data_IF_881796382235
#
_entry.id   IF_881796382235
#
_cell.length_a   1.000
_cell.length_b   1.000
_cell.length_c   1.000
_cell.angle_alpha   90.00
_cell.angle_beta   90.00
_cell.angle_gamma   90.00
#
_symmetry.space_group_name_H-M   'P 1'
#
loop_
_entity.id
_entity.type
_entity.pdbx_description
1 polymer ?
#
# COMPACT_ATOMS: atom_id res chain seq x y z
N UNK A 1 -15.57 4.86 -76.16
CA UNK A 1 -16.99 5.48 -76.17
C UNK A 1 -17.85 4.11 -76.02
N UNK A 2 -18.34 3.71 -75.08
CA UNK A 2 -18.49 2.60 -74.36
C UNK A 2 -17.77 2.02 -73.33
N UNK A 3 -18.29 1.96 -72.30
CA UNK A 3 -19.32 1.96 -71.03
C UNK A 3 -18.86 1.57 -69.37
N UNK A 4 -19.76 2.64 -69.23
CA UNK A 4 -19.34 3.11 -67.73
C UNK A 4 -21.00 2.71 -67.28
N UNK A 5 -21.54 1.61 -67.33
CA UNK A 5 -23.09 1.07 -66.24
C UNK A 5 -23.20 0.13 -66.14
N UNK A 6 -21.92 -1.22 -65.60
CA UNK A 6 -22.05 -2.40 -65.22
C UNK A 6 -21.95 -2.23 -63.56
N UNK A 7 -21.30 -1.33 -62.52
CA UNK A 7 -20.88 -1.53 -61.39
C UNK A 7 -21.78 -0.99 -60.41
N UNK A 8 -22.85 -0.30 -60.84
CA UNK A 8 -23.85 0.12 -59.99
C UNK A 8 -25.04 -0.55 -59.25
N UNK A 9 -24.82 -1.98 -59.51
CA UNK A 9 -26.30 -2.76 -59.53
C UNK A 9 -26.00 -4.03 -58.46
N UNK A 10 -24.57 -4.05 -58.11
CA UNK A 10 -24.00 -4.96 -57.41
C UNK A 10 -23.62 -4.84 -55.79
N UNK A 11 -23.96 -3.28 -55.48
CA UNK A 11 -23.79 -2.52 -54.26
C UNK A 11 -24.77 -2.39 -53.74
N UNK A 12 -26.28 -2.88 -54.06
CA UNK A 12 -27.89 -2.36 -53.55
C UNK A 12 -28.11 -3.82 -53.23
N UNK A 13 -28.00 -4.60 -53.58
CA UNK A 13 -28.01 -6.71 -53.49
C UNK A 13 -27.71 -6.55 -51.69
N UNK A 14 -26.57 -6.33 -51.62
CA UNK A 14 -25.68 -7.01 -50.13
C UNK A 14 -26.06 -5.94 -49.88
N UNK A 15 -26.46 -4.67 -49.32
CA UNK A 15 -26.78 -3.90 -48.33
C UNK A 15 -28.73 -4.56 -47.47
N UNK A 16 -29.41 -5.18 -48.91
CA UNK A 16 -30.53 -5.74 -48.30
C UNK A 16 -30.82 -6.93 -47.55
N UNK A 17 -29.20 -7.62 -48.03
CA UNK A 17 -29.55 -8.86 -47.34
C UNK A 17 -28.73 -8.75 -45.76
N UNK A 18 -28.19 -8.14 -45.62
CA UNK A 18 -27.57 -7.68 -44.09
C UNK A 18 -28.49 -7.20 -43.30
N UNK A 19 -29.28 -6.37 -43.48
CA UNK A 19 -30.79 -5.81 -42.90
C UNK A 19 -31.76 -6.70 -42.89
N UNK A 20 -32.03 -7.47 -43.26
CA UNK A 20 -32.79 -8.75 -42.68
C UNK A 20 -32.73 -9.93 -41.66
N UNK A 21 -31.37 -9.92 -41.67
CA UNK A 21 -30.82 -10.83 -40.62
C UNK A 21 -30.79 -10.41 -39.45
N UNK A 22 -30.55 -8.95 -39.14
CA UNK A 22 -30.48 -8.25 -37.90
C UNK A 22 -31.95 -8.20 -37.49
N UNK A 23 -33.31 -8.15 -37.74
CA UNK A 23 -34.76 -8.41 -37.89
C UNK A 23 -35.02 -9.06 -36.91
N UNK A 24 -34.42 -10.51 -36.59
CA UNK A 24 -34.63 -11.52 -36.02
C UNK A 24 -33.69 -11.99 -35.11
N UNK A 25 -33.15 -11.45 -34.20
CA UNK A 25 -32.92 -11.20 -33.00
C UNK A 25 -33.89 -10.21 -31.56
N UNK A 26 -34.53 -11.33 -31.12
CA UNK A 26 -34.96 -10.71 -30.41
C UNK A 26 -34.09 -9.45 -29.31
N UNK A 27 -35.02 -8.50 -28.41
CA UNK A 27 -34.46 -7.67 -28.11
C UNK A 27 -34.43 -7.97 -26.40
N UNK A 28 -34.18 -9.31 -26.60
CA UNK A 28 -34.02 -10.30 -24.82
C UNK A 28 -32.60 -10.35 -23.94
N UNK A 29 -31.61 -10.11 -25.61
CA UNK A 29 -30.51 -10.51 -25.00
C UNK A 29 -29.21 -8.80 -25.45
N UNK A 30 -29.46 -7.94 -24.81
CA UNK A 30 -28.94 -6.91 -24.63
C UNK A 30 -29.37 -6.52 -22.78
N UNK A 31 -29.80 -7.32 -21.92
CA UNK A 31 -29.56 -7.08 -20.54
C UNK A 31 -28.55 -7.87 -20.25
N UNK A 32 -27.04 -7.65 -20.53
CA UNK A 32 -26.17 -7.99 -20.01
C UNK A 32 -26.55 -7.60 -18.43
N UNK A 33 -26.93 -8.28 -17.56
CA UNK A 33 -27.01 -8.20 -15.92
C UNK A 33 -26.04 -6.33 -15.59
N UNK A 34 -26.33 -5.42 -15.62
CA UNK A 34 -25.71 -4.38 -14.72
C UNK A 34 -25.75 -4.69 -14.03
N UNK A 35 -24.71 -5.42 -13.09
CA UNK A 35 -24.27 -5.94 -11.62
C UNK A 35 -24.42 -4.83 -10.97
N UNK A 36 -25.53 -4.36 -10.34
CA UNK A 36 -25.78 -3.39 -9.47
C UNK A 36 -24.44 -3.56 -8.77
N UNK A 37 -23.21 -2.98 -8.95
CA UNK A 37 -22.19 -2.35 -8.37
C UNK A 37 -22.07 -1.72 -7.11
N UNK A 38 -23.76 -1.30 -7.03
CA UNK A 38 -23.61 -0.14 -5.72
C UNK A 38 -24.06 -1.09 -4.79
N UNK A 39 -24.50 -2.57 -5.10
CA UNK A 39 -25.06 -3.08 -4.06
C UNK A 39 -23.71 -3.93 -3.50
N UNK A 40 -22.88 -4.29 -4.39
CA UNK A 40 -21.90 -4.98 -3.83
C UNK A 40 -20.21 -4.07 -2.81
N UNK A 41 -20.54 -2.84 -3.71
CA UNK A 41 -20.07 -1.27 -3.05
C UNK A 41 -20.68 -1.76 -1.63
N UNK A 42 -21.69 -1.45 -1.27
CA UNK A 42 -22.54 -1.59 -0.31
C UNK A 42 -22.17 -2.68 0.42
N UNK A 43 -22.34 -4.10 0.48
CA UNK A 43 -22.15 -5.02 0.97
C UNK A 43 -20.76 -5.07 1.45
N UNK A 44 -19.44 -4.84 0.56
CA UNK A 44 -17.96 -5.19 0.86
C UNK A 44 -18.02 -4.00 2.11
N UNK A 45 -18.67 -2.69 1.80
CA UNK A 45 -18.25 -1.49 2.94
C UNK A 45 -19.04 -1.87 4.29
N UNK A 46 -19.97 -2.65 4.29
CA UNK A 46 -20.16 -3.11 5.13
C UNK A 46 -19.59 -4.55 6.19
N UNK A 47 -18.84 -5.48 4.85
CA UNK A 47 -17.86 -6.18 5.66
C UNK A 47 -16.87 -5.44 6.49
N UNK A 48 -16.80 -4.58 5.76
CA UNK A 48 -15.40 -3.78 6.36
C UNK A 48 -15.37 -3.24 7.53
N UNK A 49 -16.84 -2.17 7.81
CA UNK A 49 -17.20 -1.75 9.06
C UNK A 49 -17.98 -3.13 10.17
N UNK A 50 -17.92 -4.15 9.08
CA UNK A 50 -18.43 -5.27 10.62
C UNK A 50 -16.86 -5.95 11.15
N UNK A 51 -15.94 -5.73 10.08
CA UNK A 51 -14.70 -6.28 10.92
C UNK A 51 -14.03 -4.98 11.36
N UNK A 52 -14.46 -4.02 11.30
CA UNK A 52 -14.33 -2.53 12.41
C UNK A 52 -14.89 -2.84 13.90
N UNK A 53 -16.29 -2.74 13.56
CA UNK A 53 -17.37 -3.35 14.40
C UNK A 53 -16.63 -4.14 15.81
N UNK A 54 -16.22 -5.46 14.91
CA UNK A 54 -15.80 -6.29 15.68
C UNK A 54 -14.58 -6.35 16.75
N UNK A 55 -13.87 -5.54 16.66
CA UNK A 55 -12.57 -5.18 17.25
C UNK A 55 -12.88 -3.60 18.09
N UNK A 56 -14.17 -2.59 18.00
CA UNK A 56 -14.62 -1.59 18.79
C UNK A 56 -14.72 -1.49 19.88
N UNK A 57 -14.97 -3.04 20.67
CA UNK A 57 -15.29 -3.24 22.19
C UNK A 57 -13.66 -3.03 23.06
N UNK A 58 -12.89 -2.62 22.80
CA UNK A 58 -11.98 -2.52 24.01
C UNK A 58 -12.07 -0.74 25.10
N UNK A 59 -11.81 -1.04 25.76
CA UNK A 59 -11.63 -0.05 26.66
C UNK A 59 -10.37 1.07 26.55
N UNK A 60 -10.19 2.26 25.98
CA UNK A 60 -9.74 3.06 25.63
C UNK A 60 -8.46 3.57 26.11
N UNK A 61 -8.32 2.80 27.19
CA UNK A 61 -7.23 3.01 28.31
C UNK A 61 -5.96 2.35 28.03
N UNK A 62 -6.02 1.53 27.29
CA UNK A 62 -4.60 0.86 27.17
C UNK A 62 -4.69 0.28 25.52
N UNK A 63 -4.66 0.81 24.88
CA UNK A 63 -4.35 0.66 23.34
C UNK A 63 -2.73 0.10 22.93
N UNK A 64 -2.93 -1.64 23.10
CA UNK A 64 -1.69 -2.41 22.48
C UNK A 64 -1.65 -3.14 21.00
N UNK A 65 -1.05 -3.18 20.25
CA UNK A 65 -1.12 -4.28 18.71
C UNK A 65 0.11 -3.80 18.49
N UNK A 66 0.45 -4.93 17.22
CA UNK A 66 1.68 -4.54 16.64
C UNK A 66 1.08 -5.02 15.30
N UNK A 67 1.61 -4.77 14.06
CA UNK A 67 1.37 -4.95 12.82
C UNK A 67 2.67 -5.06 12.42
N UNK A 68 2.80 -6.14 11.41
CA UNK A 68 4.02 -6.40 10.26
C UNK A 68 3.81 -5.73 8.92
N UNK A 69 4.59 -5.13 8.09
CA UNK A 69 5.11 -4.84 7.24
C UNK A 69 5.98 -5.16 6.52
N UNK A 70 5.96 -5.26 4.97
CA UNK A 70 6.89 -6.31 3.90
C UNK A 70 6.03 -5.86 2.33
N UNK A 71 7.19 -5.90 1.47
CA UNK A 71 6.43 -5.61 0.07
C UNK A 71 7.40 -6.50 -0.67
N UNK A 72 7.30 -6.62 -2.02
CA UNK A 72 8.03 -7.28 -3.15
C UNK A 72 8.48 -8.74 -2.40
N UNK A 73 7.40 -9.24 -2.29
CA UNK A 73 7.14 -10.82 -1.73
C UNK A 73 7.75 -11.83 -2.82
N UNK A 74 7.05 -12.41 -4.20
CA UNK A 74 7.39 -13.13 -4.33
C UNK A 74 7.16 -14.20 -4.13
N UNK A 75 7.43 -15.60 -4.61
CA UNK A 75 7.29 -17.21 -4.46
C UNK A 75 8.21 -17.89 -3.62
N UNK A 76 9.36 -17.47 -3.59
CA UNK A 76 10.58 -18.14 -3.01
C UNK A 76 10.49 -18.71 -1.40
N UNK A 77 11.72 -19.44 -1.64
CA UNK A 77 12.08 -19.73 -0.22
C UNK A 77 12.56 -18.80 1.03
N UNK A 78 12.89 -17.27 0.54
CA UNK A 78 13.01 -16.42 1.56
C UNK A 78 11.74 -15.62 2.00
N UNK A 79 10.70 -15.51 0.90
CA UNK A 79 9.67 -15.19 1.31
C UNK A 79 8.96 -15.93 2.06
N UNK A 80 8.92 -17.53 1.75
CA UNK A 80 8.16 -18.40 3.10
C UNK A 80 8.87 -17.78 4.48
N UNK A 81 10.43 -17.76 4.79
CA UNK A 81 10.45 -17.17 5.82
C UNK A 81 10.77 -16.65 6.35
N UNK A 82 10.28 -15.38 5.26
CA UNK A 82 9.65 -13.90 5.85
C UNK A 82 8.06 -14.26 6.52
N UNK A 83 7.21 -14.52 5.87
CA UNK A 83 5.89 -15.28 5.85
C UNK A 83 6.26 -16.14 7.66
N UNK A 84 6.81 -16.76 7.90
CA UNK A 84 7.09 -18.07 8.79
C UNK A 84 7.13 -16.67 10.20
N UNK A 85 8.27 -15.54 10.11
CA UNK A 85 8.83 -15.16 11.05
C UNK A 85 7.57 -13.98 11.20
N UNK A 86 6.85 -13.26 10.44
CA UNK A 86 5.79 -12.49 10.57
C UNK A 86 4.62 -13.03 11.53
N UNK A 87 4.04 -14.66 10.74
CA UNK A 87 3.64 -15.55 11.98
C UNK A 87 4.16 -15.21 13.31
N UNK A 88 4.93 -15.24 13.78
CA UNK A 88 5.71 -15.85 14.26
C UNK A 88 6.18 -14.57 15.65
N UNK A 89 5.63 -13.60 15.38
CA UNK A 89 5.35 -12.40 16.06
C UNK A 89 3.96 -11.97 15.96
N UNK A 90 3.32 -12.60 15.78
CA UNK A 90 1.54 -12.71 15.86
C UNK A 90 0.66 -11.38 15.48
N UNK A 91 1.02 -10.71 14.58
CA UNK A 91 0.57 -9.46 14.35
C UNK A 91 -1.12 -9.22 14.20
N UNK A 92 -1.32 -8.10 14.26
CA UNK A 92 -2.63 -7.87 14.25
C UNK A 92 -3.29 -7.64 13.10
N UNK A 93 -2.41 -7.11 12.23
CA UNK A 93 -2.43 -6.26 10.53
C UNK A 93 -1.45 -7.50 9.59
N UNK A 94 -0.96 -7.33 9.15
CA UNK A 94 -0.31 -7.51 8.21
C UNK A 94 -0.61 -6.32 6.97
N UNK A 95 0.72 -5.72 6.46
CA UNK A 95 0.63 -4.81 5.21
C UNK A 95 1.36 -5.36 4.30
N UNK A 96 0.86 -5.82 2.57
CA UNK A 96 1.66 -6.08 1.55
C UNK A 96 1.70 -5.11 0.80
N UNK A 97 3.24 -3.94 0.94
CA UNK A 97 2.66 -2.86 0.44
C UNK A 97 3.39 -2.70 -1.64
N UNK A 98 2.55 -3.67 -1.96
CA UNK A 98 2.90 -4.30 -3.37
C UNK A 98 3.59 -5.02 -3.90
N UNK A 99 3.43 -5.75 -5.00
CA UNK A 99 4.75 -6.68 -5.99
C UNK A 99 4.17 -8.06 -5.07
N UNK A 100 3.33 -8.99 -5.36
CA UNK A 100 2.83 -9.71 -4.21
C UNK A 100 3.78 -11.03 -4.71
N UNK A 101 2.94 -11.74 -5.82
CA UNK A 101 3.21 -12.86 -6.37
C UNK A 101 4.43 -12.93 -7.57
N UNK A 102 4.49 -11.83 -7.85
CA UNK A 102 5.39 -11.83 -9.34
C UNK A 102 4.80 -13.08 -10.46
N UNK A 103 4.26 -13.44 -10.17
CA UNK A 103 2.96 -14.63 -11.40
C UNK A 103 1.92 -14.19 -12.15
N UNK A 104 1.24 -14.43 -13.12
CA UNK A 104 -0.05 -15.00 -13.60
C UNK A 104 -0.76 -15.32 -12.92
N UNK A 105 -0.60 -15.61 -11.88
CA UNK A 105 -1.76 -16.72 -10.68
C UNK A 105 -1.00 -15.78 -9.43
N UNK A 106 -1.98 -15.35 -8.26
CA UNK A 106 -1.75 -15.63 -6.81
C UNK A 106 -1.61 -16.39 -5.81
N UNK A 107 -1.39 -18.10 -6.78
CA UNK A 107 -1.86 -19.23 -5.72
C UNK A 107 -0.47 -19.51 -5.16
N UNK A 108 0.36 -19.32 -5.74
CA UNK A 108 1.69 -19.40 -5.09
C UNK A 108 1.75 -18.41 -3.69
N UNK A 109 1.83 -17.44 -3.70
CA UNK A 109 1.58 -16.34 -2.69
C UNK A 109 0.37 -16.53 -1.98
N UNK A 110 -0.61 -16.71 -2.27
CA UNK A 110 -1.86 -16.95 -1.13
C UNK A 110 -1.90 -18.10 -0.35
N UNK A 111 -1.36 -18.88 -0.83
CA UNK A 111 -0.92 -20.05 0.37
C UNK A 111 0.39 -20.15 1.15
N UNK A 112 1.80 -18.98 0.76
CA UNK A 112 2.73 -18.36 1.65
C UNK A 112 2.13 -17.81 2.82
N UNK A 113 1.09 -16.90 2.28
CA UNK A 113 0.41 -16.23 3.42
C UNK A 113 -0.55 -16.70 4.25
N UNK A 114 -1.58 -17.48 3.67
CA UNK A 114 -2.21 -18.60 4.30
C UNK A 114 -2.72 -18.20 6.07
N UNK A 115 -1.33 -18.46 6.19
CA UNK A 115 -1.74 -18.36 8.36
C UNK A 115 -2.12 -16.81 8.66
N UNK A 116 -1.83 -16.37 8.14
CA UNK A 116 -2.47 -14.45 8.22
C UNK A 116 -3.00 -13.78 7.52
N UNK A 117 -3.92 -14.61 6.14
CA UNK A 117 -4.70 -14.40 5.27
C UNK A 117 -5.59 -13.40 5.49
N UNK A 118 -6.22 -13.42 6.80
CA UNK A 118 -7.54 -12.77 7.34
C UNK A 118 -7.07 -11.34 7.88
N UNK A 119 -5.85 -11.13 8.53
CA UNK A 119 -5.37 -10.41 8.78
C UNK A 119 -4.33 -8.72 7.10
N UNK A 120 -4.91 -9.56 6.17
CA UNK A 120 -3.56 -8.91 5.52
C UNK A 120 -4.41 -7.52 5.08
N UNK A 121 -3.90 -6.83 4.50
CA UNK A 121 -4.00 -5.08 3.85
C UNK A 121 -3.06 -5.30 2.74
N UNK A 122 -3.02 -4.89 1.36
CA UNK A 122 -2.45 -5.22 0.14
C UNK A 122 -2.49 -3.56 -0.31
N UNK A 123 -1.75 -2.90 -0.43
CA UNK A 123 -1.45 -1.51 -1.88
C UNK A 123 -1.40 -2.70 -3.10
N UNK A 124 -1.21 -2.20 -4.52
CA UNK A 124 -0.81 -2.62 -5.55
C UNK A 124 1.00 -1.89 -5.86
N UNK A 125 1.65 -3.21 -6.55
CA UNK A 125 2.54 -2.75 -7.05
C UNK A 125 2.24 -2.93 -8.66
N UNK A 126 3.29 -2.52 -9.17
CA UNK A 126 3.64 -2.46 -10.59
C UNK A 126 3.36 -4.32 -11.77
N UNK A 127 3.77 -5.31 -10.56
CA UNK A 127 3.58 -6.52 -10.99
C UNK A 127 2.15 -7.06 -11.21
N UNK A 128 1.36 -6.59 -10.25
CA UNK A 128 -0.41 -7.07 -10.26
C UNK A 128 -0.60 -6.29 -11.65
N UNK A 129 -0.17 -5.47 -11.97
CA UNK A 129 -0.82 -4.73 -13.01
C UNK A 129 -0.14 -5.12 -14.19
N UNK A 130 1.28 -5.58 -14.79
CA UNK A 130 2.10 -6.24 -15.77
C UNK A 130 1.72 -7.75 -15.68
N UNK A 131 1.71 -8.56 -14.59
CA UNK A 131 1.74 -10.02 -14.47
C UNK A 131 0.23 -10.60 -15.06
N UNK A 132 -0.66 -10.24 -14.17
CA UNK A 132 -2.23 -10.61 -14.02
C UNK A 132 -2.98 -9.92 -15.56
N UNK A 133 -3.10 -11.32 -16.19
CA UNK A 133 -4.31 -10.98 -17.46
C UNK A 133 -5.23 -10.63 -16.85
N UNK A 134 -6.13 -10.16 -18.03
CA UNK A 134 -7.54 -9.33 -17.97
C UNK A 134 -7.36 -8.01 -17.18
N UNK A 135 -6.43 -7.84 -17.11
CA UNK A 135 -6.17 -5.93 -16.47
C UNK A 135 -7.50 -5.99 -15.62
N UNK A 136 -7.88 -5.02 -15.04
CA UNK A 136 -8.53 -4.32 -13.32
C UNK A 136 -9.73 -5.96 -13.31
N UNK A 137 -10.27 -6.60 -13.88
CA UNK A 137 -10.71 -7.56 -14.00
C UNK A 137 -10.19 -8.76 -13.06
N UNK A 138 -8.88 -8.95 -13.95
CA UNK A 138 -8.05 -10.01 -13.81
C UNK A 138 -6.98 -9.85 -11.87
N UNK A 139 -7.45 -8.35 -11.85
CA UNK A 139 -6.43 -7.88 -10.47
C UNK A 139 -7.81 -8.37 -9.56
N UNK A 140 -8.78 -7.81 -9.45
CA UNK A 140 -10.33 -8.12 -8.96
C UNK A 140 -10.23 -9.67 -8.47
N UNK A 141 -9.95 -10.76 -9.59
CA UNK A 141 -9.90 -11.74 -9.17
C UNK A 141 -9.04 -12.68 -8.30
N UNK A 142 -8.16 -12.19 -9.02
CA UNK A 142 -6.86 -12.40 -8.47
C UNK A 142 -6.54 -12.52 -7.31
N UNK A 143 -6.68 -11.07 -6.72
CA UNK A 143 -5.74 -10.32 -5.93
C UNK A 143 -7.47 -9.78 -4.82
N UNK A 144 -7.90 -8.94 -4.97
CA UNK A 144 -9.37 -8.14 -4.44
C UNK A 144 -10.00 -8.78 -3.75
N UNK A 145 -10.99 -10.08 -4.48
CA UNK A 145 -11.79 -11.53 -4.39
C UNK A 145 -11.62 -11.92 -3.53
N UNK A 146 -10.23 -12.77 -3.42
CA UNK A 146 -9.56 -13.11 -2.58
C UNK A 146 -9.32 -13.35 -1.49
N UNK A 147 -8.98 -11.71 -1.37
CA UNK A 147 -8.51 -10.49 0.23
C UNK A 147 -10.07 -10.12 0.54
N UNK A 148 -11.23 -10.00 0.33
CA UNK A 148 -12.45 -9.70 0.46
C UNK A 148 -11.86 -8.11 0.49
N UNK A 149 -11.32 -7.57 -0.45
CA UNK A 149 -11.13 -6.09 -0.84
C UNK A 149 -12.19 -5.55 -1.89
N UNK A 150 -12.89 -4.57 -1.50
CA UNK A 150 -13.25 -3.71 -2.45
C UNK A 150 -13.36 -3.19 -3.34
N UNK A 151 -11.72 -2.80 -3.38
CA UNK A 151 -11.41 -2.18 -4.67
C UNK A 151 -9.74 -2.00 -4.16
N UNK A 152 -8.96 -1.17 -5.22
CA UNK A 152 -7.06 -1.06 -4.87
C UNK A 152 -6.90 0.36 -4.22
N UNK A 153 -7.45 0.67 -3.71
CA UNK A 153 -7.39 2.07 -3.08
C UNK A 153 -8.80 2.12 -2.07
N UNK A 154 -8.08 1.81 -0.61
CA UNK A 154 -9.30 2.43 0.21
C UNK A 154 -9.12 2.80 1.69
N UNK A 155 -9.87 2.96 2.45
CA UNK A 155 -9.14 3.09 3.98
C UNK A 155 -9.77 2.11 4.90
N UNK A 156 -9.34 2.15 6.34
CA UNK A 156 -9.26 1.61 7.42
C UNK A 156 -9.37 1.74 8.90
N UNK A 157 -10.21 2.52 9.67
CA UNK A 157 -9.90 2.50 11.20
C UNK A 157 -9.06 0.69 11.67
N UNK A 158 -8.10 0.71 12.79
CA UNK A 158 -7.94 -0.12 13.68
C UNK A 158 -7.45 0.20 15.05
N UNK A 159 -8.40 0.27 15.52
CA UNK A 159 -8.08 0.89 17.38
C UNK A 159 -7.57 2.04 16.93
N UNK A 160 -6.90 3.12 17.38
CA UNK A 160 -6.29 4.37 17.43
C UNK A 160 -5.52 4.56 16.03
N UNK A 161 -5.74 3.57 15.11
CA UNK A 161 -4.75 4.23 14.04
C UNK A 161 -5.55 4.03 12.61
N UNK A 162 -5.48 5.12 11.89
CA UNK A 162 -6.14 5.23 10.46
C UNK A 162 -5.33 4.81 9.33
N UNK A 163 -5.48 3.73 8.35
CA UNK A 163 -4.99 3.59 7.15
C UNK A 163 -5.82 3.89 6.21
N UNK A 164 -4.76 4.08 5.80
CA UNK A 164 -5.12 4.50 3.86
C UNK A 164 -3.78 3.74 2.80
N UNK A 165 -4.68 2.56 1.95
CA UNK A 165 -3.91 2.30 1.07
C UNK A 165 -4.06 3.16 -0.31
N UNK A 166 -3.22 3.76 -0.70
CA UNK A 166 -2.60 4.27 -2.11
C UNK A 166 -2.65 3.35 -3.61
N UNK A 167 -3.37 3.42 -4.54
CA UNK A 167 -3.09 2.78 -5.58
C UNK A 167 -2.38 3.56 -7.01
N UNK A 168 -0.72 3.68 -7.51
CA UNK A 168 -0.41 4.86 -7.75
C UNK A 168 -0.23 4.29 -8.98
N UNK A 169 -0.97 3.31 -9.62
CA UNK A 169 -1.08 2.49 -11.07
C UNK A 169 -3.08 3.11 -11.80
N UNK A 170 -3.49 4.26 -10.95
CA UNK A 170 -4.41 4.09 -11.09
C UNK A 170 -4.61 6.25 -11.35
N UNK A 171 -5.24 7.18 -11.61
CA UNK A 171 -5.56 7.85 -11.81
C UNK A 171 -5.40 8.85 -10.82
N UNK A 172 -4.35 8.98 -10.27
CA UNK A 172 -4.40 9.89 -8.65
C UNK A 172 -4.14 11.81 -8.57
N UNK A 173 -3.88 12.04 -9.81
CA UNK A 173 -4.12 13.72 -10.02
C UNK A 173 -4.55 14.61 -8.88
N UNK A 174 -5.02 15.56 -9.08
CA UNK A 174 -6.12 16.41 -8.31
C UNK A 174 -6.95 16.21 -8.36
N UNK A 175 -7.37 15.98 -9.70
CA UNK A 175 -8.91 15.96 -9.65
C UNK A 175 -9.48 14.48 -9.93
N UNK A 176 -8.66 13.67 -9.55
CA UNK A 176 -9.23 12.11 -9.89
C UNK A 176 -10.06 11.90 -8.57
N UNK A 177 -10.82 10.32 -8.67
CA UNK A 177 -11.63 10.18 -7.48
C UNK A 177 -10.79 9.42 -6.68
N UNK A 178 -9.66 9.07 -6.62
CA UNK A 178 -8.81 8.55 -5.39
C UNK A 178 -7.98 9.71 -4.68
N UNK A 179 -8.15 10.66 -5.79
CA UNK A 179 -6.96 11.98 -5.30
C UNK A 179 -8.35 12.78 -3.41
N UNK A 180 -9.60 12.87 -4.56
CA UNK A 180 -10.75 13.20 -3.73
C UNK A 180 -11.12 12.48 -2.03
N UNK A 181 -10.97 11.40 -2.40
CA UNK A 181 -11.45 10.56 -1.40
C UNK A 181 -10.33 9.91 -1.05
N UNK A 182 -9.13 10.47 -0.86
CA UNK A 182 -7.81 10.28 0.18
C UNK A 182 -7.58 12.03 0.88
N UNK A 183 -8.39 12.83 0.34
CA UNK A 183 -8.23 14.23 0.73
C UNK A 183 -9.37 13.95 2.06
N UNK A 184 -10.26 13.68 1.38
CA UNK A 184 -11.83 13.86 2.40
C UNK A 184 -11.65 12.84 3.51
N UNK A 185 -10.65 11.85 3.25
CA UNK A 185 -10.79 10.47 3.95
C UNK A 185 -9.76 11.43 5.02
N UNK A 186 -8.67 11.47 4.66
CA UNK A 186 -7.47 11.85 5.97
C UNK A 186 -7.76 13.20 6.30
N UNK A 187 -9.04 14.55 5.70
CA UNK A 187 -9.53 15.30 6.69
C UNK A 187 -10.52 14.96 8.15
N UNK A 188 -10.80 13.70 7.68
CA UNK A 188 -11.91 13.42 8.45
C UNK A 188 -11.14 12.62 10.04
N UNK A 189 -10.02 11.49 9.11
CA UNK A 189 -9.44 11.04 10.39
C UNK A 189 -8.83 11.63 11.33
N UNK A 190 -8.14 12.89 10.93
CA UNK A 190 -7.40 14.29 11.45
C UNK A 190 -8.68 14.64 12.65
N UNK A 191 -9.70 14.84 12.27
CA UNK A 191 -10.99 15.13 12.84
C UNK A 191 -10.99 14.40 14.02
N UNK A 192 -11.20 13.21 14.10
CA UNK A 192 -11.56 12.17 14.51
C UNK A 192 -10.99 11.98 16.20
N UNK A 193 -11.27 12.58 17.29
CA UNK A 193 -10.50 12.60 18.75
C UNK A 193 -10.30 10.85 19.04
N UNK A 194 -10.41 9.79 18.41
CA UNK A 194 -10.31 8.05 18.48
C UNK A 194 -9.12 7.85 17.73
N UNK A 195 -8.51 8.65 16.72
CA UNK A 195 -7.62 8.33 15.92
C UNK A 195 -6.31 9.43 16.27
N UNK A 196 -5.64 8.64 16.64
CA UNK A 196 -4.07 9.10 17.15
C UNK A 196 -3.29 8.99 16.03
N UNK A 197 -2.96 8.20 15.55
CA UNK A 197 -1.59 7.91 13.96
C UNK A 197 -2.48 8.09 13.04
N UNK A 198 -1.56 7.97 11.97
CA UNK A 198 -2.17 8.41 10.36
C UNK A 198 -1.30 7.31 9.85
N UNK A 199 -1.54 6.46 9.21
CA UNK A 199 -0.47 5.42 8.70
C UNK A 199 -0.94 4.98 6.50
N UNK A 200 -0.41 5.39 6.08
CA UNK A 200 -0.30 5.08 4.28
C UNK A 200 0.09 4.28 3.90
N UNK A 201 -0.11 3.58 3.25
CA UNK A 201 0.51 1.98 2.71
C UNK A 201 0.26 2.52 1.03
N UNK A 202 1.53 2.42 0.05
CA UNK A 202 1.73 3.03 -1.61
C UNK A 202 2.79 1.76 -1.62
N UNK A 203 3.06 1.45 -2.84
CA UNK A 203 4.04 0.83 -3.06
C UNK A 203 5.12 1.85 -4.01
N UNK A 204 5.22 2.71 -4.43
CA UNK A 204 6.11 3.23 -4.91
C UNK A 204 6.60 4.53 -4.61
N UNK A 205 8.16 4.12 -3.66
CA UNK A 205 8.85 5.06 -2.96
C UNK A 205 8.47 6.62 -3.09
N UNK A 206 7.87 7.14 -2.79
CA UNK A 206 7.76 8.78 -2.39
C UNK A 206 9.54 9.52 -2.43
N UNK A 207 10.70 8.87 -1.37
CA UNK A 207 11.73 9.16 -1.07
C UNK A 207 12.71 8.36 -1.26
N UNK A 208 13.81 7.89 -1.75
CA UNK A 208 14.86 6.91 -1.76
C UNK A 208 16.37 7.16 -1.69
N UNK A 209 17.36 6.53 -1.20
CA UNK A 209 18.28 6.89 -1.97
C UNK A 209 18.67 6.36 -3.01
N UNK A 210 19.65 6.85 -4.05
CA UNK A 210 19.89 6.11 -4.93
C UNK A 210 20.26 4.49 -5.42
N UNK A 211 19.52 3.84 -5.97
CA UNK A 211 19.48 2.50 -5.90
C UNK A 211 18.42 2.14 -7.70
N UNK A 212 17.97 1.05 -8.01
CA UNK A 212 17.51 0.86 -9.17
C UNK A 212 16.25 1.45 -9.45
N UNK A 213 15.56 1.20 -8.65
CA UNK A 213 14.29 2.12 -8.90
C UNK A 213 14.27 3.39 -8.30
N UNK A 214 14.12 4.85 -8.96
CA UNK A 214 13.92 5.95 -8.62
C UNK A 214 13.18 6.69 -7.51
N UNK A 215 12.84 7.20 -6.68
CA UNK A 215 11.67 7.83 -6.09
C UNK A 215 11.31 8.43 -7.39
N UNK A 216 9.50 8.51 -7.29
CA UNK A 216 8.52 9.10 -8.08
C UNK A 216 8.09 10.21 -7.50
N UNK A 217 8.82 11.40 -8.48
CA UNK A 217 8.48 12.63 -8.01
C UNK A 217 7.11 13.07 -8.11
N UNK A 218 6.25 12.83 -8.65
CA UNK A 218 4.87 12.79 -9.56
C UNK A 218 3.83 12.53 -8.35
N UNK A 219 3.88 11.71 -8.05
CA UNK A 219 3.47 10.86 -6.71
C UNK A 219 3.42 11.87 -5.55
N UNK A 220 5.07 12.11 -5.22
CA UNK A 220 5.53 12.77 -3.83
C UNK A 220 4.51 14.10 -4.11
N UNK A 221 4.90 14.87 -5.23
CA UNK A 221 4.56 16.37 -4.79
C UNK A 221 3.14 16.49 -5.30
N UNK A 222 2.02 15.65 -5.56
CA UNK A 222 1.00 15.08 -5.37
C UNK A 222 0.44 15.02 -3.86
N UNK A 223 1.02 13.85 -3.13
CA UNK A 223 0.40 13.60 -1.98
C UNK A 223 1.07 14.15 -0.75
N UNK A 224 2.34 14.29 -0.89
CA UNK A 224 3.49 14.92 0.63
C UNK A 224 2.91 16.12 0.93
N UNK A 225 2.58 16.70 0.04
CA UNK A 225 1.98 18.52 0.99
C UNK A 225 0.35 17.67 1.76
N UNK A 226 -0.35 17.44 1.11
CA UNK A 226 -1.43 16.18 1.65
C UNK A 226 -1.11 16.14 3.31
N UNK A 227 0.21 14.97 2.93
CA UNK A 227 0.29 14.61 4.24
C UNK A 227 0.84 15.24 5.67
N UNK A 228 1.17 16.54 5.16
CA UNK A 228 1.58 17.32 5.87
C UNK A 228 0.65 18.08 6.87
N UNK A 229 -0.47 18.47 5.60
CA UNK A 229 -1.59 19.21 5.54
C UNK A 229 -2.49 18.62 7.18
N UNK A 230 -2.51 17.20 6.73
CA UNK A 230 -3.39 16.34 7.35
C UNK A 230 -2.68 15.50 8.44
N UNK A 231 -0.96 15.42 8.66
CA UNK A 231 -0.54 14.96 9.66
C UNK A 231 -0.18 13.76 9.95
N UNK A 232 0.23 12.59 8.69
CA UNK A 232 0.07 11.90 8.27
C UNK A 232 1.72 11.17 9.28
N UNK A 233 1.78 10.58 9.99
CA UNK A 233 3.06 9.72 10.38
C UNK A 233 4.14 9.13 9.38
N UNK A 234 3.60 8.34 8.75
CA UNK A 234 4.26 6.89 8.00
C UNK A 234 3.51 6.42 7.06
N UNK A 235 4.41 6.45 6.31
CA UNK A 235 4.43 6.00 4.75
C UNK A 235 5.25 4.40 4.66
N UNK A 236 4.49 3.64 4.16
CA UNK A 236 5.14 2.44 3.86
C UNK A 236 4.90 2.11 2.50
N UNK A 237 6.28 1.69 2.01
CA UNK A 237 6.24 1.28 0.58
C UNK A 237 6.93 0.13 0.38
N UNK A 238 6.99 -0.04 -1.16
CA UNK A 238 7.88 -1.14 -1.59
C UNK A 238 8.97 -0.67 -3.11
N UNK A 239 8.76 -1.43 -4.23
CA UNK A 239 9.28 -0.98 -5.46
C UNK A 239 10.89 -1.31 -5.29
N UNK A 240 11.65 -0.70 -4.47
CA UNK A 240 12.85 -1.06 -4.03
C UNK A 240 13.30 -1.90 -3.13
N UNK A 241 13.72 -3.30 -3.88
CA UNK A 241 13.92 -4.75 -2.92
C UNK A 241 14.96 -4.18 -1.71
N UNK A 242 14.94 -3.46 -1.04
CA UNK A 242 16.03 -2.90 -0.11
C UNK A 242 14.79 -2.55 1.14
N UNK A 243 15.69 -2.07 1.94
CA UNK A 243 15.05 -1.72 3.49
C UNK A 243 15.81 -0.40 3.76
N UNK A 244 14.96 1.18 3.90
CA UNK A 244 15.38 1.93 3.87
C UNK A 244 13.83 3.00 4.87
N UNK A 245 15.00 3.81 5.79
CA UNK A 245 13.72 4.88 6.42
C UNK A 245 14.65 6.15 6.24
N UNK A 246 13.59 7.12 6.56
CA UNK A 246 13.76 8.42 6.44
C UNK A 246 14.26 9.20 7.85
N UNK A 247 14.28 10.06 7.89
CA UNK A 247 14.16 11.02 8.83
C UNK A 247 12.68 11.44 8.86
N UNK A 248 11.77 11.71 9.77
CA UNK A 248 11.27 12.87 9.71
C UNK A 248 10.87 14.03 8.62
N UNK A 249 10.22 13.86 7.70
CA UNK A 249 10.24 14.67 6.70
C UNK A 249 9.50 15.81 6.33
N UNK A 250 9.91 17.33 6.16
CA UNK A 250 8.59 17.97 5.29
C UNK A 250 8.59 18.01 4.46
N UNK A 251 7.95 18.64 3.57
CA UNK A 251 7.71 18.53 1.91
C UNK A 251 8.06 20.21 1.43
N UNK A 252 9.35 19.62 0.71
CA UNK A 252 9.88 21.08 0.11
C UNK A 252 9.67 22.08 -0.89
N UNK A 253 8.35 22.96 -1.04
CA UNK A 253 8.08 23.64 -1.93
C UNK A 253 9.03 25.03 -2.60
N UNK A 254 10.32 25.15 -2.09
CA UNK A 254 10.86 26.26 -2.38
C UNK A 254 10.98 25.71 -4.06
N UNK A 255 10.97 26.44 -5.16
CA UNK A 255 11.66 26.21 -6.43
C UNK A 255 11.20 25.21 -7.06
N UNK A 256 10.70 23.75 -7.16
CA UNK A 256 9.96 22.58 -7.30
C UNK A 256 11.83 22.11 -6.82
N UNK A 257 12.39 21.88 -5.81
CA UNK A 257 13.21 21.09 -5.47
C UNK A 257 12.47 19.98 -3.98
N UNK A 258 11.48 19.13 -4.45
CA UNK A 258 10.81 18.56 -3.68
C UNK A 258 11.83 16.80 -3.18
N UNK A 259 12.32 16.85 -4.16
CA UNK A 259 14.01 15.55 -3.93
C UNK A 259 14.47 15.94 -2.60
N UNK A 260 14.67 17.37 -2.41
CA UNK A 260 15.37 17.48 -1.40
C UNK A 260 14.32 18.12 0.38
N UNK A 261 13.74 17.38 0.42
CA UNK A 261 12.86 17.50 1.55
C UNK A 261 13.29 18.06 2.54
N UNK A 262 12.50 18.76 3.60
CA UNK A 262 13.21 19.23 4.85
C UNK A 262 13.65 18.28 6.05
N UNK A 263 14.77 17.85 6.38
CA UNK A 263 14.69 17.50 7.28
C UNK A 263 14.12 17.94 8.56
N UNK A 264 12.82 17.55 9.58
CA UNK A 264 12.46 17.69 10.66
C UNK A 264 12.78 17.80 11.96
N UNK A 265 13.23 16.74 12.26
CA UNK A 265 14.27 16.12 13.14
C UNK A 265 15.37 15.03 12.53
N UNK A 266 16.85 15.57 13.13
CA UNK A 266 17.43 14.56 12.79
C UNK A 266 18.20 13.17 13.96
N UNK A 267 17.26 13.15 14.63
CA UNK A 267 17.53 11.96 16.04
C UNK A 267 17.43 10.94 15.00
N UNK A 268 18.85 10.31 15.81
CA UNK A 268 18.57 8.55 14.79
C UNK A 268 17.47 7.79 14.58
N UNK A 269 16.58 7.56 16.20
CA UNK A 269 16.00 6.57 16.60
C UNK A 269 14.78 7.16 17.33
N UNK A 270 14.51 8.29 18.26
CA UNK A 270 13.38 8.54 18.86
C UNK A 270 13.10 10.18 18.19
N UNK A 271 11.28 9.92 17.93
CA UNK A 271 10.99 11.29 17.03
C UNK A 271 10.10 11.26 18.33
N UNK A 272 9.61 12.85 18.03
CA UNK A 272 8.12 13.52 18.81
C UNK A 272 7.58 13.77 17.36
N UNK A 273 5.97 13.74 18.23
CA UNK A 273 4.75 14.19 16.98
C UNK A 273 5.12 15.41 16.10
N UNK A 274 4.93 15.47 15.46
CA UNK A 274 4.37 16.40 14.29
C UNK A 274 5.41 17.28 13.47
N UNK A 275 6.64 16.40 14.19
CA UNK A 275 8.12 16.61 13.38
C UNK A 275 7.67 16.14 11.94
N UNK A 276 7.36 15.74 11.11
CA UNK A 276 7.12 14.94 10.07
C UNK A 276 6.93 14.34 9.80
N UNK A 277 6.62 13.27 8.23
CA UNK A 277 6.58 12.24 7.51
C UNK A 277 7.35 11.42 7.93
N UNK A 278 7.36 10.05 8.29
CA UNK A 278 8.59 9.34 7.82
C UNK A 278 8.35 7.87 7.06
N UNK A 279 9.10 8.06 6.05
CA UNK A 279 9.09 7.22 4.39
C UNK A 279 9.93 5.91 4.66
N UNK A 280 8.92 4.88 4.84
CA UNK A 280 9.91 3.43 5.44
C UNK A 280 9.45 2.62 3.82
N UNK A 281 10.69 2.61 3.20
CA UNK A 281 10.66 1.44 2.02
C UNK A 281 10.99 -0.15 2.69
N UNK A 282 10.16 -0.92 2.32
CA UNK A 282 10.03 -2.14 3.20
C UNK A 282 10.14 -3.32 2.05
N UNK A 283 10.84 -3.47 0.75
CA UNK A 283 11.18 -4.18 -0.49
C UNK A 283 11.52 -5.60 -0.17
N UNK A 284 11.84 -6.20 1.18
CA UNK A 284 12.43 -6.86 1.66
C UNK A 284 12.00 -7.97 1.85
N UNK A 285 10.79 -8.43 1.65
CA UNK A 285 9.89 -9.81 1.39
C UNK A 285 10.38 -10.91 1.04
N UNK A 286 11.21 -10.96 -0.02
CA UNK A 286 12.07 -12.10 -0.87
C UNK A 286 11.85 -12.28 -1.76
N UNK A 287 11.78 -11.19 -2.82
CA UNK A 287 11.97 -11.43 -4.13
C UNK A 287 13.38 -11.17 -4.81
N UNK A 288 14.45 -10.40 -4.36
CA UNK A 288 15.68 -10.17 -5.02
C UNK A 288 15.97 -9.17 -4.24
N UNK A 289 17.41 -8.69 -4.00
CA UNK A 289 17.88 -7.45 -3.39
C UNK A 289 18.73 -6.34 -4.36
N UNK A 290 18.15 -5.21 -4.06
CA UNK A 290 18.65 -4.01 -5.23
C UNK A 290 19.80 -3.45 -4.08
N UNK A 291 20.83 -3.05 -5.28
CA UNK A 291 22.09 -2.27 -3.90
C UNK A 291 21.87 -0.77 -4.24
N UNK A 292 22.37 -0.19 -2.96
CA UNK A 292 22.32 0.94 -2.51
C UNK A 292 23.34 1.33 -2.96
N UNK A 293 23.31 2.22 -4.26
CA UNK A 293 24.73 3.04 -4.13
C UNK A 293 25.53 3.99 -3.67
N UNK A 294 24.85 4.93 -2.82
CA UNK A 294 25.02 6.13 -1.71
C UNK A 294 23.84 5.90 -1.13
N UNK A 295 24.11 6.54 0.18
CA UNK A 295 22.99 6.84 1.09
C UNK A 295 22.67 8.24 0.97
N UNK A 296 21.15 8.76 0.66
CA UNK A 296 20.68 10.03 0.36
C UNK A 296 20.45 10.99 2.12
N UNK A 297 20.79 12.12 2.23
CA UNK A 297 20.99 12.65 3.32
C UNK A 297 19.77 12.75 4.08
N UNK A 298 19.04 12.36 3.66
CA UNK A 298 17.40 12.27 4.36
C UNK A 298 16.70 10.73 4.90
N UNK A 299 17.88 10.10 4.15
CA UNK A 299 17.67 8.18 4.97
C UNK A 299 18.50 8.38 5.91
N UNK A 300 17.80 8.44 7.02
CA UNK A 300 18.22 7.66 8.47
C UNK A 300 18.98 6.63 8.62
N UNK A 301 18.39 5.66 8.00
CA UNK A 301 18.83 3.62 7.88
C UNK A 301 18.50 3.23 6.54
N UNK A 302 19.43 2.22 6.02
CA UNK A 302 19.21 1.65 5.34
C UNK A 302 19.61 0.04 5.27
N UNK A 303 18.92 -0.71 4.00
CA UNK A 303 19.60 -2.13 4.35
C UNK A 303 19.79 -2.57 3.41
N UNK A 304 20.36 -3.13 2.07
CA UNK A 304 20.36 -3.85 0.96
C UNK A 304 20.90 -5.18 0.78
N UNK A 305 20.81 -5.92 2.53
CA UNK A 305 21.57 -7.03 2.12
C UNK A 305 20.90 -8.35 2.47
N UNK A 306 19.63 -8.05 3.39
CA UNK A 306 18.87 -8.52 4.24
C UNK A 306 17.44 -8.86 4.01
N UNK A 307 16.45 -9.89 3.70
CA UNK A 307 15.34 -10.09 3.83
C UNK A 307 14.56 -9.88 5.04
N UNK A 308 13.39 -9.47 5.55
CA UNK A 308 12.43 -9.65 6.23
C UNK A 308 11.64 -8.94 6.73
N UNK A 309 11.07 -8.26 7.55
CA UNK A 309 9.84 -7.23 7.68
C UNK A 309 10.21 -6.49 8.63
N UNK A 310 9.19 -5.24 8.85
CA UNK A 310 9.03 -4.30 9.80
C UNK A 310 8.01 -4.66 10.51
N UNK A 311 8.17 -4.84 11.83
CA UNK A 311 7.64 -4.94 12.97
C UNK A 311 6.91 -3.35 13.48
N UNK A 312 5.73 -2.87 13.71
CA UNK A 312 5.47 -2.22 14.01
C UNK A 312 4.42 -1.75 15.83
N UNK A 313 4.97 -2.02 16.99
CA UNK A 313 4.37 -2.02 18.15
C UNK A 313 3.70 -0.53 18.20
N UNK A 314 2.31 -0.72 18.48
CA UNK A 314 1.45 0.40 18.90
C UNK A 314 1.35 0.29 19.96
N UNK A 315 1.44 1.00 21.22
CA UNK A 315 1.27 1.63 22.25
C UNK A 315 0.59 2.96 23.19
N UNK A 316 -0.73 3.09 22.49
CA UNK A 316 -1.38 4.30 22.87
C UNK A 316 -0.87 5.00 22.09
N UNK A 317 -0.07 6.43 22.81
CA UNK A 317 0.59 7.35 21.98
C UNK A 317 2.11 7.29 21.58
N UNK A 318 2.45 5.77 21.91
CA UNK A 318 4.29 5.34 21.51
C UNK A 318 3.94 4.71 20.06
N UNK A 319 4.63 4.69 19.12
CA UNK A 319 4.74 3.71 17.83
C UNK A 319 6.23 3.35 18.35
N UNK A 320 6.58 1.81 18.02
CA UNK A 320 7.95 1.25 17.58
C UNK A 320 8.10 1.06 16.81
N UNK A 321 9.15 1.27 15.74
CA UNK A 321 9.25 0.49 14.27
C UNK A 321 10.58 -0.29 14.56
N UNK A 322 10.39 -1.82 14.27
CA UNK A 322 11.65 -2.70 14.08
C UNK A 322 11.79 -3.15 13.24
N UNK A 323 12.93 -3.75 12.43
CA UNK A 323 13.33 -4.05 11.02
C UNK A 323 13.66 -5.42 11.48
N UNK A 324 13.44 -6.50 11.49
CA UNK A 324 13.76 -8.02 11.36
C UNK A 324 14.37 -8.49 10.60
N UNK A 325 15.48 -8.67 10.40
CA UNK A 325 15.90 -9.75 9.31
C UNK A 325 15.68 -11.10 9.18
N UNK A 326 15.46 -12.10 8.16
CA UNK A 326 15.40 -13.48 8.48
C UNK A 326 16.29 -14.06 8.92
N UNK A 327 16.94 -15.48 9.20
CA UNK A 327 17.84 -15.68 9.37
C UNK A 327 18.22 -16.57 8.00
N UNK A 328 19.58 -16.45 7.80
CA UNK A 328 21.02 -16.51 7.12
C UNK A 328 21.17 -18.39 7.53
N UNK A 329 20.99 -18.85 6.93
CA UNK A 329 21.47 -20.56 7.19
C UNK A 329 22.97 -20.42 6.82
N UNK A 330 23.99 -20.20 7.62
CA UNK A 330 25.07 -20.08 7.11
C UNK A 330 25.92 -21.98 8.31
N UNK A 331 25.51 -22.78 6.72
CA UNK A 331 25.94 -23.88 7.25
C UNK A 331 25.90 -24.58 8.09
N UNK A 332 26.67 -25.67 8.66
CA UNK A 332 26.72 -26.43 9.91
C UNK A 332 26.41 -25.19 11.43
N UNK A 333 26.28 -24.58 11.70
CA UNK A 333 26.54 -23.83 12.59
C UNK A 333 24.94 -22.91 12.94
N UNK A 334 24.40 -23.74 13.47
CA UNK A 334 22.71 -22.62 14.10
C UNK A 334 23.34 -20.86 14.77
N UNK A 335 23.11 -20.28 14.09
CA UNK A 335 22.86 -19.06 14.88
C UNK A 335 21.72 -19.01 15.64
N UNK A 336 21.40 -18.24 16.27
CA UNK A 336 19.93 -18.25 17.29
C UNK A 336 20.13 -16.68 16.91
N UNK A 337 19.40 -17.01 15.51
CA UNK A 337 18.85 -15.22 15.10
C UNK A 337 17.63 -14.34 15.45
N UNK A 338 16.99 -15.28 16.60
CA UNK A 338 15.81 -14.11 17.14
C UNK A 338 16.03 -12.88 17.64
N UNK A 339 16.91 -12.35 17.21
CA UNK A 339 17.20 -10.77 17.66
C UNK A 339 18.13 -10.37 16.57
N UNK A 340 17.73 -10.70 15.50
CA UNK A 340 19.04 -10.08 14.09
C UNK A 340 17.80 -8.88 13.97
N UNK A 341 17.74 -7.33 14.66
CA UNK A 341 17.36 -6.11 14.60
C UNK A 341 18.24 -5.64 13.38
N UNK A 342 18.21 -4.45 12.60
CA UNK A 342 19.25 -4.38 11.64
C UNK A 342 18.21 -2.65 11.50
N UNK A 343 17.16 -2.37 12.46
CA UNK A 343 17.01 -1.32 12.46
C UNK A 343 15.84 -1.54 13.71
N UNK A 344 15.58 -0.02 14.30
CA UNK A 344 14.70 0.50 15.45
C UNK A 344 14.34 2.01 15.78
N UNK A 345 13.51 2.73 15.77
CA UNK A 345 12.77 4.02 16.31
C UNK A 345 11.50 3.74 16.91
N UNK A 346 11.39 4.92 17.53
CA UNK A 346 10.27 5.41 18.38
C UNK A 346 9.84 6.92 18.16
N UNK A 347 8.47 6.66 18.01
CA UNK A 347 7.95 7.70 17.84
C UNK A 347 7.14 7.91 18.79
N UNK A 348 6.91 9.38 19.77
CA UNK A 348 6.00 9.10 20.61
C UNK A 348 4.89 10.65 20.22
N UNK A 349 3.77 10.50 20.82
CA UNK A 349 3.18 12.28 21.01
C UNK A 349 2.93 11.99 22.12
N UNK A 350 2.45 13.49 22.66
CA UNK A 350 2.32 14.00 24.37
C UNK A 350 0.65 13.93 24.07
N UNK A 351 0.89 13.39 25.48
CA UNK A 351 -0.76 13.35 26.16
C UNK A 351 -1.20 15.05 26.37
N UNK A 352 -2.61 14.80 25.78
CA UNK A 352 -2.91 16.10 25.95
C UNK A 352 -2.73 17.29 27.82
N UNK A 353 -2.92 15.73 28.39
CA UNK A 353 -3.09 16.06 30.05
C UNK A 353 -1.63 16.87 30.42
N UNK A 354 -0.52 16.55 29.58
CA UNK A 354 0.60 17.24 30.09
C UNK A 354 1.13 19.02 29.78
N UNK A 355 0.28 19.26 28.50
CA UNK A 355 -0.03 20.59 27.81
C UNK A 355 -0.05 22.42 29.17
N UNK A 356 -0.81 21.42 30.46
CA UNK A 356 -0.85 22.62 30.90
C UNK A 356 -0.15 23.29 32.15
N UNK A 357 0.96 22.26 32.07
CA UNK A 357 1.53 22.33 32.86
C UNK A 357 2.93 22.82 32.78
N UNK A 358 3.50 23.09 31.34
CA UNK A 358 4.60 23.75 30.56
C UNK A 358 4.15 25.57 30.40
N UNK A 359 3.05 26.12 30.52
CA UNK A 359 2.41 27.21 30.96
C UNK A 359 2.17 27.36 32.11
N UNK A 360 2.69 27.44 33.28
CA UNK A 360 2.95 28.12 34.49
C UNK A 360 4.84 28.27 34.37
#
# INVERSE_FOLDING_TARGET
MISTKKTILSSILCFSIILSVLSNFSPKLLYAEQIDTDSLIMENSNNLQTKNNQYSNNNYNDVKFNIAVAADWGCTEDTKKTAANIQSKNPEIVIAAGDLSYEESADCWIDIISPFKSKLMISMGDHEYQDTEGGASGIMNTYLNPLELPKTYYSFDFNNVHFVAIDPYVDYGHNSDQYQFIEDDLKNATSDSRIDWIFVMEHIPMYTSPTEHPADSTIRDIYHPLFDKYGVDIVFSGDNHNYQRTFPLKYNNDNGNSSNPIISDNNQNDYKENTGVIYLTSGTAGKSHYEIEEQAPFVAKQDDKHFGFLNIDINDKTVKGTFYANERELGYYYVDYKNNIIDHFTISKMNAANNEFEKL
#
